data_IF_512629853304
#
_entry.id   IF_512629853304
#
_cell.length_a   1.000
_cell.length_b   1.000
_cell.length_c   1.000
_cell.angle_alpha   90.00
_cell.angle_beta   90.00
_cell.angle_gamma   90.00
#
_symmetry.space_group_name_H-M   'P 1'
#
loop_
_entity.id
_entity.type
_entity.pdbx_description
1 polymer ?
#
# COMPACT_ATOMS: atom_id res chain seq x y z
N UNK A 1 6.35 -6.87 -7.85
CA UNK A 1 6.76 -6.96 -6.24
C UNK A 1 5.88 -7.38 -6.01
N UNK A 2 6.41 -8.54 -4.81
CA UNK A 2 5.52 -9.08 -3.97
C UNK A 2 6.07 -8.99 -2.23
N UNK A 3 5.44 -9.13 -1.12
CA UNK A 3 5.29 -8.68 -0.43
C UNK A 3 7.13 -9.32 0.33
N UNK A 4 7.06 -10.46 -0.04
CA UNK A 4 8.76 -11.06 0.49
C UNK A 4 9.92 -10.45 0.09
N UNK A 5 9.79 -9.55 -1.15
CA UNK A 5 10.37 -9.31 -1.66
C UNK A 5 11.50 -7.97 -1.18
N UNK A 6 10.34 -7.28 -0.20
CA UNK A 6 10.91 -6.19 0.72
C UNK A 6 11.62 -6.75 2.19
N UNK A 7 11.57 -7.73 2.07
CA UNK A 7 12.06 -8.37 3.71
C UNK A 7 13.96 -7.67 4.14
N UNK A 8 14.66 -8.05 2.68
CA UNK A 8 15.55 -7.67 2.46
C UNK A 8 16.08 -6.36 3.16
N UNK A 9 15.13 -5.51 2.24
CA UNK A 9 15.33 -4.07 2.20
C UNK A 9 14.60 -3.80 3.65
N UNK A 10 13.87 -4.18 4.74
CA UNK A 10 13.31 -3.85 5.49
C UNK A 10 13.95 -4.18 6.57
N UNK A 11 14.98 -5.41 6.42
CA UNK A 11 16.00 -5.73 7.68
C UNK A 11 17.16 -4.89 7.28
N UNK A 12 17.38 -4.21 6.30
CA UNK A 12 18.60 -3.53 6.06
C UNK A 12 19.28 -2.26 6.89
N UNK A 13 20.43 -2.21 7.24
CA UNK A 13 21.17 -0.83 8.19
C UNK A 13 20.88 0.28 7.28
N UNK A 14 20.64 0.64 6.16
CA UNK A 14 20.61 1.76 5.85
C UNK A 14 18.98 1.89 5.25
N UNK A 15 18.89 3.41 5.93
CA UNK A 15 17.39 4.30 6.01
C UNK A 15 16.83 4.32 4.52
N UNK A 16 17.14 4.46 3.75
CA UNK A 16 16.97 4.59 2.64
C UNK A 16 16.14 3.29 1.87
N UNK A 17 16.95 2.08 2.32
CA UNK A 17 16.06 0.66 2.21
C UNK A 17 14.78 0.26 2.90
N UNK A 18 15.42 0.76 4.40
CA UNK A 18 13.60 0.63 5.00
C UNK A 18 12.39 1.56 4.71
N UNK A 19 13.19 2.52 3.83
CA UNK A 19 12.01 3.59 3.40
C UNK A 19 11.50 3.15 2.37
N UNK A 20 12.17 2.11 1.06
CA UNK A 20 11.68 1.66 0.26
C UNK A 20 10.72 0.31 0.90
N UNK A 21 11.17 -0.25 1.21
CA UNK A 21 9.99 -1.49 2.03
C UNK A 21 8.58 -0.84 2.80
N UNK A 22 8.94 0.20 3.49
CA UNK A 22 7.43 0.70 3.95
C UNK A 22 6.90 1.20 2.97
N UNK A 23 7.62 1.78 1.83
CA UNK A 23 6.72 2.12 0.67
C UNK A 23 5.96 1.43 -0.48
N UNK A 24 6.85 0.35 -0.90
CA UNK A 24 6.56 -0.64 -1.54
C UNK A 24 5.52 -1.80 -0.43
N UNK A 25 5.57 -2.29 0.46
CA UNK A 25 4.47 -2.89 1.07
C UNK A 25 3.31 -1.94 0.97
N UNK A 26 3.52 -0.75 1.39
CA UNK A 26 2.25 0.11 1.27
C UNK A 26 1.21 0.05 0.27
N UNK A 27 2.52 0.43 -0.83
CA UNK A 27 1.89 -0.01 -2.17
C UNK A 27 1.12 -0.74 -2.60
N UNK A 28 1.54 -2.36 -2.29
CA UNK A 28 1.13 -4.15 -2.93
C UNK A 28 -0.03 -3.75 -1.77
N UNK A 29 -0.08 -3.28 -0.72
CA UNK A 29 -1.46 -3.48 0.07
C UNK A 29 -2.46 -2.48 -0.50
N UNK A 30 -2.36 -1.52 -0.54
CA UNK A 30 -3.37 -0.70 -1.49
C UNK A 30 -3.90 -0.98 -2.78
N UNK A 31 -3.07 -1.82 -3.35
CA UNK A 31 -3.28 -1.86 -5.03
C UNK A 31 -4.13 -3.03 -4.81
N UNK A 32 -3.85 -4.18 -3.73
CA UNK A 32 -4.57 -4.98 -3.44
C UNK A 32 -6.31 -4.94 -2.91
N UNK A 33 -6.24 -4.03 -2.14
CA UNK A 33 -7.38 -3.50 -1.31
C UNK A 33 -8.60 -2.38 -2.83
N UNK A 34 -7.63 -2.02 -3.91
CA UNK A 34 -7.96 -0.88 -4.85
C UNK A 34 -9.29 -2.13 -5.88
N UNK A 35 -8.29 -3.70 -5.89
CA UNK A 35 -8.90 -4.71 -6.70
C UNK A 35 -9.97 -5.32 -6.35
N UNK A 36 -10.08 -5.18 -5.00
CA UNK A 36 -10.90 -5.71 -3.60
C UNK A 36 -12.39 -5.20 -4.04
N UNK A 37 -12.49 -4.32 -3.77
CA UNK A 37 -13.37 -2.59 -4.25
C UNK A 37 -13.51 -2.62 -5.33
N UNK A 38 -12.77 -2.75 -5.99
CA UNK A 38 -13.80 -2.78 -7.80
C UNK A 38 -14.53 -4.09 -7.95
N UNK A 39 -13.84 -4.86 -7.67
CA UNK A 39 -14.62 -6.08 -7.26
C UNK A 39 -16.18 -6.19 -6.66
N UNK A 40 -16.31 -5.53 -5.59
CA UNK A 40 -17.18 -5.46 -3.87
C UNK A 40 -18.21 -5.01 -4.97
N UNK A 41 -17.54 -3.83 -6.12
CA UNK A 41 -18.60 -2.56 -6.53
C UNK A 41 -19.38 -3.12 -7.38
N UNK A 42 -18.53 -4.34 -8.41
CA UNK A 42 -19.13 -4.98 -9.56
C UNK A 42 -19.83 -6.15 -8.81
N UNK A 43 -19.90 -6.55 -7.98
CA UNK A 43 -20.62 -7.94 -7.77
C UNK A 43 -19.87 -8.74 -7.91
N UNK A 44 -18.70 -8.74 -8.54
CA UNK A 44 -17.64 -10.21 -8.60
C UNK A 44 -16.95 -10.70 -7.36
N UNK A 45 -17.23 -10.11 -6.66
CA UNK A 45 -16.46 -10.85 -5.54
C UNK A 45 -16.57 -12.00 -4.71
N UNK A 46 -15.83 -12.83 -4.54
CA UNK A 46 -15.91 -13.96 -5.18
C UNK A 46 -16.47 -14.39 -3.19
N UNK A 47 -16.49 -13.74 -2.30
CA UNK A 47 -16.89 -13.51 -0.60
C UNK A 47 -17.09 -12.30 -0.49
N UNK A 48 -17.72 -12.55 0.73
CA UNK A 48 -18.71 -10.99 1.32
C UNK A 48 -18.11 -11.10 2.48
N UNK A 49 -17.30 -9.91 2.05
CA UNK A 49 -16.36 -8.88 3.65
C UNK A 49 -17.03 -9.03 4.92
N UNK A 50 -17.11 -9.13 6.04
CA UNK A 50 -17.59 -8.93 7.26
C UNK A 50 -17.83 -7.29 7.20
N UNK A 51 -16.69 -6.69 6.92
CA UNK A 51 -16.29 -4.95 6.74
C UNK A 51 -17.42 -4.58 5.53
N UNK A 52 -18.33 -3.51 5.52
CA UNK A 52 -18.69 -2.93 4.62
C UNK A 52 -17.73 -1.94 4.05
N UNK A 53 -18.48 -1.85 2.52
CA UNK A 53 -17.79 -1.19 1.37
C UNK A 53 -17.49 0.25 1.95
N UNK A 54 -18.19 1.28 2.43
CA UNK A 54 -17.71 2.57 3.19
C UNK A 54 -16.58 2.66 4.03
N UNK A 55 -16.61 1.11 4.96
CA UNK A 55 -15.55 1.28 6.24
C UNK A 55 -14.13 0.86 5.06
N UNK A 56 -14.42 -0.18 4.20
CA UNK A 56 -13.28 -0.41 3.41
C UNK A 56 -12.27 0.56 2.66
N UNK A 57 -13.85 1.22 1.98
CA UNK A 57 -13.18 2.25 1.07
C UNK A 57 -12.95 3.86 1.95
N UNK A 58 -13.07 4.23 3.15
CA UNK A 58 -12.29 4.89 4.42
C UNK A 58 -10.79 4.38 4.41
N UNK A 59 -10.49 3.16 4.51
CA UNK A 59 -9.09 2.67 4.96
C UNK A 59 -8.06 2.86 3.29
N UNK A 60 -9.06 3.05 1.87
CA UNK A 60 -8.26 2.74 0.82
C UNK A 60 -7.56 4.27 0.73
N UNK A 61 -8.56 5.57 1.70
CA UNK A 61 -8.72 6.96 1.29
C UNK A 61 -7.20 7.47 2.39
N UNK A 62 -7.14 6.71 3.43
CA UNK A 62 -6.19 6.95 4.39
C UNK A 62 -4.88 6.48 3.81
N UNK A 63 -4.66 5.54 3.20
CA UNK A 63 -3.68 4.70 2.04
C UNK A 63 -3.33 5.79 1.43
N UNK A 64 -3.80 5.69 0.23
CA UNK A 64 -3.48 6.90 -0.55
C UNK A 64 -2.74 8.17 -0.10
N UNK A 65 -3.97 8.72 0.88
CA UNK A 65 -3.01 10.41 1.85
C UNK A 65 -1.36 9.50 2.37
N UNK A 66 -1.51 8.72 2.73
CA UNK A 66 0.16 8.05 3.17
C UNK A 66 0.98 7.67 2.34
N UNK A 67 0.40 7.28 1.37
CA UNK A 67 1.16 6.81 -0.20
C UNK A 67 1.78 8.70 -0.28
N UNK A 68 1.00 9.58 -0.58
CA UNK A 68 1.23 10.87 -1.19
C UNK A 68 2.47 11.16 -0.14
N UNK A 69 2.46 10.99 0.97
CA UNK A 69 3.52 11.58 2.10
C UNK A 69 4.55 10.89 1.99
N UNK A 70 4.50 9.59 1.69
CA UNK A 70 6.06 8.84 1.37
C UNK A 70 6.48 9.52 0.02
N UNK A 71 5.89 9.69 -1.00
CA UNK A 71 6.25 10.01 -2.07
C UNK A 71 7.11 11.26 -2.16
N UNK A 72 6.65 12.62 -1.40
CA UNK A 72 6.68 13.78 -1.01
C UNK A 72 8.31 13.69 -0.23
N UNK A 73 8.41 12.68 1.03
CA UNK A 73 9.61 12.46 1.71
C UNK A 73 10.56 12.03 0.64
N UNK A 74 10.59 11.22 -0.03
CA UNK A 74 11.29 10.66 -0.83
C UNK A 74 11.60 11.40 -1.92
N UNK A 75 11.00 12.23 -2.60
CA UNK A 75 11.70 13.51 -3.74
C UNK A 75 12.64 14.20 -2.42
N UNK A 76 12.32 14.78 -0.69
CA UNK A 76 12.84 15.69 0.29
C UNK A 76 14.05 14.82 0.56
N UNK A 77 14.18 13.30 0.56
CA UNK A 77 15.33 13.03 1.08
C UNK A 77 16.14 12.01 0.04
N UNK A 78 16.20 12.37 -1.35
CA UNK A 78 16.46 12.06 -2.57
C UNK A 78 16.85 10.16 -2.81
N UNK A 79 15.44 9.87 -2.32
CA UNK A 79 14.94 8.25 -2.35
C UNK A 79 14.70 7.92 -3.67
N UNK A 80 14.94 7.69 -4.36
CA UNK A 80 14.32 6.78 -6.12
C UNK A 80 13.68 5.72 -5.31
N UNK A 81 12.32 6.03 -5.86
CA UNK A 81 11.22 4.70 -5.58
C UNK A 81 11.33 4.12 -6.84
#
# INVERSE_FOLDING_TARGET
MKLQDTIELMNSSDFKDRFKAEYYQLKIRLDGLKKMLKKYKEGTLEFTPNCDYDLLLTQLVYMEGYMVVLETRAEIENIKL
#
